data_IF_989264300572
#
_entry.id   IF_989264300572
#
_cell.length_a   1.000
_cell.length_b   1.000
_cell.length_c   1.000
_cell.angle_alpha   90.00
_cell.angle_beta   90.00
_cell.angle_gamma   90.00
#
_symmetry.space_group_name_H-M   'P 1'
#
loop_
_entity.id
_entity.type
_entity.pdbx_description
1 polymer ?
#
# COMPACT_ATOMS: atom_id res chain seq x y z
N UNK A 1 -18.60 10.09 11.12
CA UNK A 1 -18.28 11.37 10.98
C UNK A 1 -17.68 11.12 9.73
N UNK A 2 -17.58 12.35 8.47
CA UNK A 2 -16.58 12.08 7.03
C UNK A 2 -15.62 12.28 6.94
N UNK A 3 -14.84 11.79 6.30
CA UNK A 3 -13.59 11.95 6.03
C UNK A 3 -12.91 13.39 5.82
N UNK A 4 -12.06 13.66 6.03
CA UNK A 4 -11.52 15.20 5.85
C UNK A 4 -9.88 14.88 4.99
N UNK A 5 -10.08 15.72 3.89
CA UNK A 5 -9.06 16.02 2.89
C UNK A 5 -8.22 17.00 3.71
N UNK A 6 -6.67 17.10 3.81
CA UNK A 6 -5.57 18.02 3.66
C UNK A 6 -4.67 18.03 3.38
N UNK A 7 -4.32 18.83 2.98
CA UNK A 7 -2.58 19.02 2.15
C UNK A 7 -2.01 19.32 3.44
N UNK A 8 -0.83 18.57 3.77
CA UNK A 8 0.52 18.85 4.37
C UNK A 8 1.73 19.26 3.90
N UNK A 9 2.18 20.58 4.35
CA UNK A 9 3.54 21.03 3.60
C UNK A 9 4.71 20.27 4.29
N UNK A 10 5.47 19.53 3.34
CA UNK A 10 7.29 18.96 4.02
C UNK A 10 8.27 19.86 4.21
N UNK A 11 8.96 19.51 4.92
CA UNK A 11 10.42 20.01 5.03
C UNK A 11 11.26 20.92 3.98
N UNK A 12 10.69 19.82 2.01
CA UNK A 12 11.31 20.02 1.54
C UNK A 12 10.42 21.47 0.28
N UNK A 13 8.98 21.95 1.27
CA UNK A 13 7.89 22.52 0.34
C UNK A 13 7.49 21.72 -0.49
N UNK A 14 7.29 20.33 -0.44
CA UNK A 14 6.24 20.03 -1.20
C UNK A 14 5.05 19.37 -0.60
N UNK A 15 3.73 19.55 -1.07
CA UNK A 15 2.73 18.94 -0.66
C UNK A 15 2.38 17.52 -0.30
N UNK A 16 1.95 17.14 0.52
CA UNK A 16 1.17 16.11 0.63
C UNK A 16 -0.14 16.21 1.34
N UNK A 17 -0.83 15.11 -0.01
CA UNK A 17 -2.37 15.05 0.40
C UNK A 17 -2.58 14.01 1.36
N UNK A 18 -3.09 14.68 2.44
CA UNK A 18 -3.78 13.57 3.73
C UNK A 18 -4.94 13.63 3.73
N UNK A 19 -5.60 12.34 3.98
CA UNK A 19 -7.06 11.90 4.38
C UNK A 19 -6.89 11.10 5.61
N UNK A 20 -7.53 11.48 6.41
CA UNK A 20 -7.94 10.88 7.91
C UNK A 20 -9.29 10.76 7.97
N UNK A 21 -9.77 9.83 8.64
CA UNK A 21 -11.26 9.48 8.83
C UNK A 21 -10.91 9.06 10.59
N UNK A 22 -12.34 8.01 10.55
CA UNK A 22 -12.29 7.40 12.61
C UNK A 22 -12.88 8.21 13.48
N UNK A 23 -11.92 8.26 14.10
CA UNK A 23 -12.23 9.08 15.75
C UNK A 23 -11.27 9.69 16.06
N UNK A 24 -11.34 11.01 15.64
CA UNK A 24 -10.24 12.23 15.84
C UNK A 24 -9.22 11.88 16.93
N UNK A 25 -9.62 12.03 18.35
CA UNK A 25 -8.72 11.40 19.89
C UNK A 25 -8.17 9.27 19.36
N UNK A 26 -9.07 8.89 18.36
CA UNK A 26 -8.48 7.43 18.31
C UNK A 26 -7.05 7.30 18.34
N UNK A 27 -6.99 5.72 18.92
CA UNK A 27 -5.35 5.81 18.59
C UNK A 27 -4.78 5.93 17.16
N UNK A 28 -4.12 6.06 16.22
CA UNK A 28 -3.03 6.21 15.32
C UNK A 28 -3.11 4.96 14.44
N UNK A 29 -3.62 5.08 13.49
CA UNK A 29 -3.68 3.93 12.62
C UNK A 29 -3.35 4.64 10.84
N UNK A 30 -2.03 4.29 10.91
CA UNK A 30 -1.26 4.32 9.37
C UNK A 30 -1.90 3.41 8.62
N UNK A 31 -3.29 3.79 6.97
CA UNK A 31 -3.20 3.12 6.45
C UNK A 31 -2.45 3.09 4.80
N UNK A 32 -1.44 2.10 4.39
CA UNK A 32 -1.57 2.33 2.69
C UNK A 32 -1.44 1.69 2.30
N UNK A 33 -2.21 2.43 1.24
CA UNK A 33 -3.16 1.21 0.19
C UNK A 33 -1.65 0.83 -1.15
N UNK A 34 -2.27 -0.07 -1.81
CA UNK A 34 -1.69 -0.53 -2.75
C UNK A 34 -1.17 0.22 -3.66
N UNK A 35 -0.83 -0.22 -5.22
CA UNK A 35 0.10 0.63 -6.00
C UNK A 35 -0.93 0.24 -7.24
N UNK A 36 -0.98 1.09 -8.38
CA UNK A 36 -1.01 2.11 -8.27
C UNK A 36 -2.31 2.54 -7.69
N UNK A 37 -2.15 3.84 -6.50
CA UNK A 37 -3.45 4.28 -5.81
C UNK A 37 -2.94 5.63 -5.10
N UNK A 38 -4.26 6.51 -5.32
CA UNK A 38 -4.18 8.22 -4.51
C UNK A 38 -4.97 7.62 -3.59
N UNK A 39 -4.93 8.91 -2.46
CA UNK A 39 -5.81 8.62 -1.04
C UNK A 39 -7.18 8.62 -1.31
N UNK A 40 -8.31 7.65 -1.21
CA UNK A 40 -9.69 8.16 -1.41
C UNK A 40 -10.41 7.62 -0.13
N UNK A 41 -11.92 8.02 -0.01
CA UNK A 41 -12.65 7.79 0.97
C UNK A 41 -13.39 6.65 0.69
N UNK A 42 -13.32 5.83 2.08
CA UNK A 42 -13.71 4.35 1.69
C UNK A 42 -14.63 4.50 3.10
N UNK A 43 -15.85 4.33 2.91
CA UNK A 43 -16.79 4.34 4.25
C UNK A 43 -16.38 3.48 5.20
N UNK A 44 -16.08 2.08 4.75
CA UNK A 44 -16.12 1.10 5.65
C UNK A 44 -14.84 1.09 6.23
N UNK A 45 -13.88 1.70 5.80
CA UNK A 45 -12.55 2.28 6.62
C UNK A 45 -12.98 3.15 7.75
N UNK A 46 -13.81 4.19 7.70
CA UNK A 46 -14.29 4.88 8.38
C UNK A 46 -15.11 4.61 9.22
N UNK A 47 -15.96 3.30 9.49
CA UNK A 47 -16.60 2.75 10.09
C UNK A 47 -16.10 1.78 11.11
N UNK A 48 -15.12 1.26 10.51
CA UNK A 48 -14.07 0.54 11.53
C UNK A 48 -13.29 1.03 12.17
N UNK A 49 -12.35 2.37 11.85
CA UNK A 49 -11.86 2.94 12.50
C UNK A 49 -12.88 3.32 13.90
N UNK A 50 -13.55 3.78 13.44
CA UNK A 50 -14.29 4.23 14.65
C UNK A 50 -15.26 3.44 15.19
N UNK A 51 -15.16 2.50 14.93
CA UNK A 51 -15.98 1.19 16.19
C UNK A 51 -14.70 0.79 16.79
N UNK A 52 -13.18 0.39 15.92
CA UNK A 52 -11.84 0.19 17.19
C UNK A 52 -11.02 1.73 18.02
N UNK A 53 -11.93 2.51 17.78
CA UNK A 53 -11.25 3.73 18.70
C UNK A 53 -10.28 4.28 17.80
N UNK A 54 -10.30 3.83 16.74
CA UNK A 54 -9.18 4.76 15.77
C UNK A 54 -9.13 5.53 14.96
N UNK A 55 -7.85 6.57 14.81
CA UNK A 55 -8.32 7.41 13.65
C UNK A 55 -7.23 7.07 12.98
N UNK A 56 -7.86 6.50 11.61
CA UNK A 56 -6.86 6.23 10.10
C UNK A 56 -6.47 7.71 9.73
N UNK A 57 -5.53 7.55 9.05
CA UNK A 57 -4.67 8.37 8.66
C UNK A 57 -4.03 7.93 6.86
N UNK A 58 -4.77 8.48 5.98
CA UNK A 58 -3.71 7.79 4.38
C UNK A 58 -3.54 8.74 4.09
N UNK A 59 -2.39 8.67 2.71
CA UNK A 59 -2.29 9.82 1.85
C UNK A 59 -1.94 9.42 0.82
N UNK A 60 -2.00 10.76 -0.07
CA UNK A 60 -1.04 10.29 -1.85
C UNK A 60 -0.08 10.32 -2.17
N UNK A 61 0.66 9.04 -2.36
CA UNK A 61 2.24 8.93 -2.37
C UNK A 61 2.84 10.03 -3.66
N UNK A 62 3.84 10.48 -3.62
CA UNK A 62 4.62 11.77 -4.39
C UNK A 62 3.99 11.23 -6.00
N UNK A 63 3.12 12.50 -6.50
CA UNK A 63 2.98 12.35 -7.62
C UNK A 63 1.29 11.39 -8.30
N UNK A 64 0.93 11.28 -6.85
CA UNK A 64 -0.77 10.98 -6.44
C UNK A 64 -1.71 12.37 -6.15
N UNK A 65 -2.82 11.99 -6.57
CA UNK A 65 -3.67 13.07 -5.60
C UNK A 65 -3.35 13.98 -6.18
N UNK A 66 -3.21 14.86 -5.42
CA UNK A 66 -2.90 16.28 -5.08
C UNK A 66 -1.64 16.29 -4.41
N UNK A 67 -0.73 15.38 -4.15
CA UNK A 67 0.47 15.46 -3.52
C UNK A 67 1.59 15.72 -4.92
N UNK A 68 1.98 16.73 -4.33
CA UNK A 68 3.30 17.30 -5.26
C UNK A 68 4.22 15.89 -5.40
N UNK A 69 5.14 15.53 -6.84
CA UNK A 69 5.79 14.33 -7.30
C UNK A 69 7.36 15.00 -6.06
N UNK A 70 8.09 13.98 -6.34
CA UNK A 70 8.91 14.05 -5.93
C UNK A 70 9.99 14.31 -7.05
N UNK A 71 11.44 14.82 -6.66
CA UNK A 71 12.19 15.23 -7.80
C UNK A 71 13.34 13.45 -8.08
N UNK A 72 13.06 12.74 -8.98
CA UNK A 72 13.90 11.82 -8.89
C UNK A 72 15.38 11.64 -8.64
N UNK A 73 15.25 10.89 -7.33
CA UNK A 73 16.38 10.74 -6.57
C UNK A 73 17.57 10.34 -7.60
N UNK A 74 18.61 10.65 -7.39
CA UNK A 74 20.17 10.01 -8.47
C UNK A 74 20.15 8.33 -8.31
N UNK A 75 19.82 7.85 -7.22
CA UNK A 75 19.65 6.55 -7.05
C UNK A 75 18.41 6.14 -7.54
N UNK A 76 17.97 6.63 -8.27
CA UNK A 76 16.07 6.13 -8.36
C UNK A 76 15.39 6.06 -6.89
N UNK A 77 13.92 5.86 -7.16
CA UNK A 77 13.22 6.16 -6.02
C UNK A 77 13.07 4.39 -5.76
N UNK A 78 13.04 4.72 -4.67
CA UNK A 78 13.25 3.79 -3.01
C UNK A 78 12.31 3.73 -2.56
N UNK A 79 11.40 2.72 -1.80
CA UNK A 79 10.29 2.69 -0.64
C UNK A 79 10.88 3.55 0.32
N UNK A 80 11.96 3.48 1.34
CA UNK A 80 12.83 4.24 2.04
C UNK A 80 12.48 5.89 1.88
N UNK A 81 12.36 6.08 0.37
CA UNK A 81 12.24 7.60 0.29
C UNK A 81 10.69 8.25 0.96
N UNK A 82 10.11 7.25 1.14
CA UNK A 82 8.52 7.63 1.86
C UNK A 82 8.14 8.08 3.34
N UNK A 83 9.63 7.87 3.81
CA UNK A 83 9.63 7.49 5.34
C UNK A 83 9.84 9.19 6.05
N UNK A 84 10.35 10.01 5.29
CA UNK A 84 10.19 11.60 5.79
C UNK A 84 8.95 12.02 5.54
N UNK A 85 8.50 11.89 4.77
CA UNK A 85 6.92 12.29 3.94
C UNK A 85 6.00 11.54 5.28
N UNK A 86 6.36 10.07 5.57
CA UNK A 86 5.07 9.21 6.58
C UNK A 86 5.39 10.60 8.49
N UNK A 87 6.87 11.13 8.47
CA UNK A 87 7.28 11.18 9.74
C UNK A 87 6.52 13.02 9.53
N UNK A 88 6.41 13.62 8.73
CA UNK A 88 5.82 14.52 8.57
C UNK A 88 4.49 14.60 8.62
N UNK A 89 3.49 13.87 7.78
CA UNK A 89 2.47 13.52 8.01
C UNK A 89 2.57 13.19 9.79
N UNK A 90 2.56 12.09 10.40
CA UNK A 90 2.60 11.70 11.57
C UNK A 90 2.70 13.35 12.72
N UNK A 91 3.88 13.94 12.64
CA UNK A 91 3.78 15.25 13.33
C UNK A 91 3.02 16.37 12.80
N UNK A 92 2.41 16.55 11.51
CA UNK A 92 1.05 17.33 11.29
C UNK A 92 0.13 16.96 11.75
N UNK A 93 0.07 15.54 12.10
CA UNK A 93 -1.20 15.45 12.62
C UNK A 93 -0.92 14.95 14.15
N UNK A 94 -0.10 15.18 14.99
CA UNK A 94 -0.09 15.39 16.11
C UNK A 94 0.11 14.02 16.82
N UNK A 95 0.58 13.19 16.05
CA UNK A 95 1.45 11.37 16.56
C UNK A 95 2.30 11.47 17.44
N UNK A 96 2.52 11.96 18.63
CA UNK A 96 3.63 12.11 19.40
C UNK A 96 3.78 11.13 19.77
N UNK A 97 3.59 9.87 20.47
CA UNK A 97 4.25 8.54 20.71
C UNK A 97 3.90 7.76 19.33
N UNK A 98 2.87 6.18 19.75
CA UNK A 98 3.27 5.18 18.77
C UNK A 98 2.12 5.20 17.58
N UNK A 99 2.01 4.34 16.73
CA UNK A 99 1.46 4.43 15.66
C UNK A 99 0.87 2.87 15.37
N UNK A 100 0.17 2.49 14.62
CA UNK A 100 0.04 1.09 13.96
C UNK A 100 0.01 1.25 12.64
N UNK A 101 0.52 0.44 12.03
CA UNK A 101 0.42 0.92 10.51
C UNK A 101 -0.13 -0.63 9.92
N UNK A 102 -0.84 -0.61 8.55
CA UNK A 102 -0.86 -1.71 7.76
C UNK A 102 -0.82 -1.26 6.17
N UNK A 103 -0.27 -2.20 5.65
CA UNK A 103 0.03 -2.10 4.21
C UNK A 103 -0.22 -3.09 3.52
N UNK A 104 -1.25 -2.39 2.01
CA UNK A 104 -1.61 -3.58 1.41
C UNK A 104 -1.10 -3.42 -0.40
N UNK A 105 -0.62 -4.61 -0.83
CA UNK A 105 -0.47 -4.90 -1.74
C UNK A 105 1.11 -3.86 -1.89
N UNK A 106 1.14 -3.17 -2.64
CA UNK A 106 2.20 -2.12 -3.10
C UNK A 106 2.46 -0.97 -1.47
N UNK A 107 1.69 -0.86 -0.88
CA UNK A 107 1.74 -0.46 0.41
C UNK A 107 2.36 -1.38 1.35
N UNK A 108 2.62 -2.74 1.22
CA UNK A 108 3.42 -3.71 2.30
C UNK A 108 4.83 -3.24 2.39
N UNK A 109 5.58 -3.10 1.48
CA UNK A 109 7.03 -2.54 1.41
C UNK A 109 6.79 -1.25 2.69
N UNK A 110 6.52 -0.35 2.24
CA UNK A 110 6.03 0.74 3.11
C UNK A 110 6.16 0.60 4.78
N UNK A 111 4.80 -0.50 5.15
CA UNK A 111 4.47 -0.98 6.46
C UNK A 111 5.85 -1.07 7.00
N UNK A 112 6.37 -2.29 6.19
CA UNK A 112 8.08 -2.40 6.29
C UNK A 112 8.73 -1.79 6.70
N UNK A 113 8.70 -0.62 5.89
CA UNK A 113 9.99 0.39 6.23
C UNK A 113 9.54 1.02 7.33
N UNK A 114 8.46 1.37 7.84
CA UNK A 114 8.23 2.26 9.10
C UNK A 114 8.47 1.10 9.90
N UNK A 115 8.27 0.02 9.55
CA UNK A 115 8.90 -0.93 11.01
C UNK A 115 10.21 -1.12 11.36
N UNK A 116 10.93 -0.92 9.95
CA UNK A 116 12.43 -0.89 10.08
C UNK A 116 13.06 0.39 10.80
N UNK A 117 12.59 1.22 10.36
CA UNK A 117 13.29 2.68 10.29
C UNK A 117 12.53 3.78 10.95
N UNK A 118 11.29 3.53 11.72
CA UNK A 118 10.65 3.85 12.55
C UNK A 118 10.20 3.17 13.91
N UNK A 119 11.75 2.50 14.79
CA UNK A 119 10.96 1.46 15.44
C UNK A 119 10.60 2.00 16.81
N UNK A 120 10.99 3.66 17.24
CA UNK A 120 10.50 3.85 18.42
C UNK A 120 9.17 4.48 18.05
N UNK A 121 8.62 4.74 17.06
CA UNK A 121 7.22 5.18 16.65
C UNK A 121 6.21 3.68 16.34
N UNK A 122 6.46 2.80 15.55
CA UNK A 122 6.10 2.07 14.89
C UNK A 122 6.18 0.88 15.72
N UNK A 123 4.79 1.13 16.60
CA UNK A 123 4.40 -0.20 18.11
C UNK A 123 4.01 -1.74 17.48
N UNK A 124 3.19 -1.68 15.65
CA UNK A 124 3.20 -3.10 15.13
C UNK A 124 2.86 -2.41 13.69
N UNK A 125 3.06 -3.52 12.66
CA UNK A 125 3.02 -3.41 11.36
C UNK A 125 2.57 -4.35 11.17
N UNK A 126 1.61 -4.25 9.79
CA UNK A 126 1.08 -5.57 9.32
C UNK A 126 1.10 -5.31 7.66
N UNK A 127 1.08 -6.18 7.28
CA UNK A 127 1.28 -6.42 5.60
C UNK A 127 -0.28 -7.71 5.37
N UNK A 128 -0.74 -6.94 4.02
CA UNK A 128 -2.04 -7.67 3.30
C UNK A 128 -1.57 -7.67 2.06
N UNK A 129 -1.17 -8.86 1.59
CA UNK A 129 -0.98 -9.21 0.20
C UNK A 129 0.81 -8.46 -0.28
N UNK A 130 1.46 -8.36 0.30
CA UNK A 130 2.44 -7.78 0.16
C UNK A 130 3.97 -8.25 -0.54
N UNK A 131 4.47 -7.55 -1.42
CA UNK A 131 5.77 -8.00 -1.90
C UNK A 131 6.68 -8.44 -1.08
N UNK A 132 7.95 -9.23 -1.58
CA UNK A 132 9.06 -9.07 -0.94
C UNK A 132 9.88 -7.86 -1.90
N UNK A 133 10.99 -8.13 -1.20
CA UNK A 133 12.14 -7.35 -1.50
C UNK A 133 12.62 -7.81 -3.43
N UNK A 134 12.86 -7.12 -4.31
CA UNK A 134 12.89 -7.65 -5.56
C UNK A 134 14.04 -8.74 -5.41
N UNK A 135 14.96 -7.94 -4.99
CA UNK A 135 16.31 -9.08 -4.71
C UNK A 135 16.26 -10.04 -3.60
N UNK A 136 15.56 -10.44 -2.99
CA UNK A 136 15.11 -11.54 -2.50
C UNK A 136 15.37 -12.83 -2.58
N UNK A 137 16.23 -13.33 -1.80
CA UNK A 137 17.35 -14.68 -2.04
C UNK A 137 16.89 -15.89 -1.98
N UNK A 138 16.58 -16.74 -3.35
CA UNK A 138 15.84 -17.86 -3.28
C UNK A 138 14.09 -17.25 -3.59
N UNK A 139 14.01 -16.40 -3.81
CA UNK A 139 12.35 -16.04 -4.25
C UNK A 139 12.48 -16.04 -5.99
N UNK A 140 11.73 -16.53 -6.60
CA UNK A 140 11.47 -16.44 -8.16
C UNK A 140 10.27 -15.32 -8.14
N UNK A 141 10.65 -14.05 -8.34
CA UNK A 141 9.84 -13.08 -7.74
C UNK A 141 8.71 -13.06 -8.69
N UNK A 142 8.54 -13.19 -9.77
CA UNK A 142 7.68 -13.12 -10.69
C UNK A 142 6.61 -14.58 -11.37
N UNK A 143 7.24 -15.61 -10.00
CA UNK A 143 6.71 -16.82 -10.30
C UNK A 143 5.14 -16.82 -10.08
N UNK A 144 3.82 -17.16 -10.64
CA UNK A 144 3.06 -16.79 -10.45
C UNK A 144 1.90 -15.68 -10.64
N UNK A 145 2.88 -14.96 -10.86
CA UNK A 145 1.86 -13.33 -11.45
C UNK A 145 0.85 -13.81 -12.05
N UNK A 146 0.32 -12.97 -12.27
CA UNK A 146 -0.34 -13.08 -13.77
C UNK A 146 0.18 -11.80 -15.20
N UNK A 147 -0.30 -12.33 -16.26
CA UNK A 147 0.62 -11.71 -17.15
C UNK A 147 0.73 -10.12 -17.32
N UNK A 148 -0.57 -9.91 -16.73
CA UNK A 148 0.00 -8.17 -16.58
C UNK A 148 0.86 -7.73 -15.49
N UNK A 149 0.70 -8.46 -14.59
CA UNK A 149 2.00 -7.87 -13.27
C UNK A 149 3.40 -7.93 -13.90
N UNK A 150 3.65 -9.68 -14.79
CA UNK A 150 4.66 -9.61 -15.05
C UNK A 150 5.00 -8.71 -15.94
N UNK A 151 4.04 -7.80 -16.69
CA UNK A 151 4.79 -6.64 -18.05
C UNK A 151 5.02 -5.76 -17.38
N UNK A 152 4.26 -5.01 -16.07
CA UNK A 152 4.51 -4.14 -15.57
C UNK A 152 5.99 -4.29 -15.29
N UNK A 153 6.18 -5.28 -14.33
CA UNK A 153 7.30 -5.23 -13.92
C UNK A 153 8.62 -5.36 -14.84
N UNK A 154 7.77 -6.26 -15.41
CA UNK A 154 9.61 -6.25 -16.72
C UNK A 154 9.85 -4.77 -17.48
N UNK A 155 8.52 -3.72 -17.93
CA UNK A 155 8.76 -2.73 -17.97
C UNK A 155 9.62 -1.36 -17.29
N UNK A 156 9.05 -1.92 -15.61
CA UNK A 156 9.23 -0.81 -14.76
C UNK A 156 11.35 -1.37 -14.99
N UNK A 157 11.54 -2.48 -14.67
CA UNK A 157 13.17 -3.13 -15.18
C UNK A 157 13.89 -2.55 -16.29
N UNK A 158 13.02 -2.12 -17.10
CA UNK A 158 13.78 -1.58 -18.43
C UNK A 158 14.26 0.28 -18.30
N UNK A 159 13.92 0.72 -17.17
CA UNK A 159 14.28 1.70 -16.65
C UNK A 159 12.89 3.14 -16.56
N UNK A 160 13.08 3.86 -15.94
CA UNK A 160 12.15 5.26 -15.78
C UNK A 160 11.34 5.31 -17.21
N UNK A 161 11.80 5.65 -18.14
CA UNK A 161 11.66 6.04 -19.81
C UNK A 161 10.61 5.36 -20.45
N UNK A 162 11.19 3.73 -20.10
CA UNK A 162 9.92 2.65 -20.74
C UNK A 162 8.97 2.59 -20.19
N UNK A 163 9.22 2.71 -18.57
CA UNK A 163 7.93 2.48 -17.57
C UNK A 163 7.18 3.32 -17.37
N UNK A 164 7.79 5.04 -17.87
CA UNK A 164 6.82 5.78 -18.07
C UNK A 164 6.01 5.94 -19.22
N UNK A 165 6.09 5.21 -20.27
CA UNK A 165 5.49 5.51 -21.67
C UNK A 165 4.47 3.80 -21.36
N UNK A 166 5.07 2.78 -20.50
CA UNK A 166 3.98 1.40 -20.00
C UNK A 166 2.65 2.05 -19.50
N UNK A 167 3.02 3.04 -18.66
CA UNK A 167 1.69 3.35 -17.70
C UNK A 167 0.87 4.74 -18.32
N UNK A 168 1.58 5.40 -19.19
CA UNK A 168 0.83 6.28 -20.22
C UNK A 168 0.47 5.57 -20.96
N UNK A 169 0.30 3.98 -21.27
CA UNK A 169 -0.57 2.83 -22.44
C UNK A 169 -1.71 2.27 -21.84
N UNK A 170 -1.29 1.66 -20.70
CA UNK A 170 -1.48 0.82 -20.23
C UNK A 170 -2.68 1.24 -18.77
N UNK A 171 -1.88 2.33 -17.96
CA UNK A 171 -2.56 2.51 -16.60
C UNK A 171 -3.13 3.59 -16.91
N UNK A 172 -3.00 5.08 -17.97
CA UNK A 172 -4.00 6.15 -17.53
C UNK A 172 -5.03 5.99 -18.27
N UNK A 173 -5.58 5.16 -19.12
CA UNK A 173 -6.38 4.55 -19.49
C UNK A 173 -7.97 4.42 -18.87
N UNK A 174 -7.05 3.43 -17.93
CA UNK A 174 -7.83 3.15 -16.61
C UNK A 174 -8.42 4.30 -15.82
N UNK A 175 -7.59 5.27 -15.83
CA UNK A 175 -8.18 6.22 -14.38
C UNK A 175 -9.26 7.23 -14.84
N UNK A 176 -9.78 6.92 -16.22
CA UNK A 176 -11.09 7.55 -16.83
C UNK A 176 -12.20 6.35 -16.82
N UNK A 177 -11.81 4.93 -16.47
CA UNK A 177 -12.93 3.93 -16.32
C UNK A 177 -14.11 4.08 -15.62
N UNK A 178 -15.02 3.61 -15.59
CA UNK A 178 -16.12 3.71 -15.08
C UNK A 178 -16.22 2.75 -13.62
N UNK A 179 -17.13 2.45 -12.83
CA UNK A 179 -17.18 1.59 -12.09
C UNK A 179 -17.09 0.27 -12.34
N UNK A 180 -18.09 0.08 -13.00
CA UNK A 180 -18.58 -1.03 -13.61
C UNK A 180 -17.65 -1.78 -14.56
N UNK A 181 -16.73 -0.89 -15.64
CA UNK A 181 -15.56 -1.40 -15.71
C UNK A 181 -14.37 -1.62 -15.33
N UNK A 182 -13.74 -0.79 -14.16
CA UNK A 182 -13.03 -1.26 -12.97
C UNK A 182 -13.14 -2.80 -12.45
N UNK A 183 -14.81 -2.67 -12.03
CA UNK A 183 -15.02 -3.98 -11.37
C UNK A 183 -15.04 -5.29 -12.38
N UNK A 184 -15.42 -5.28 -13.52
CA UNK A 184 -14.76 -6.06 -14.64
C UNK A 184 -13.11 -6.51 -15.30
N UNK A 185 -13.01 -5.20 -15.57
CA UNK A 185 -11.40 -5.52 -14.96
C UNK A 185 -10.96 -6.38 -14.16
N UNK A 186 -11.14 -5.96 -12.54
CA UNK A 186 -11.12 -6.65 -11.52
C UNK A 186 -11.11 -8.41 -11.37
N UNK A 187 -12.58 -8.23 -11.97
CA UNK A 187 -13.16 -9.86 -12.19
C UNK A 187 -12.24 -10.98 -13.42
N UNK A 188 -11.38 -9.87 -13.59
CA UNK A 188 -10.73 -10.47 -14.89
C UNK A 188 -8.90 -11.29 -14.04
N UNK A 189 -8.78 -9.93 -13.57
CA UNK A 189 -7.41 -10.34 -13.01
C UNK A 189 -7.52 -10.77 -11.39
N UNK A 190 -8.85 -11.05 -10.35
CA UNK A 190 -9.21 -12.02 -9.40
C UNK A 190 -9.61 -13.54 -9.49
N UNK A 191 -9.01 -14.07 -8.86
CA UNK A 191 -9.19 -15.50 -8.37
C UNK A 191 -10.76 -15.39 -8.27
N UNK A 192 -11.42 -16.55 -8.11
CA UNK A 192 -13.30 -16.86 -7.92
C UNK A 192 -13.61 -16.28 -5.97
N UNK A 193 -12.20 -16.18 -5.47
CA UNK A 193 -12.06 -16.22 -4.34
C UNK A 193 -12.27 -14.39 -3.64
N UNK A 194 -11.65 -13.79 -5.05
CA UNK A 194 -11.37 -12.25 -4.34
C UNK A 194 -13.33 -11.83 -5.53
N UNK A 195 -14.53 -11.99 -4.76
CA UNK A 195 -15.72 -11.85 -5.63
C UNK A 195 -16.05 -10.50 -5.36
N UNK A 196 -15.25 -9.23 -5.79
CA UNK A 196 -15.51 -7.61 -5.82
C UNK A 196 -17.07 -7.56 -6.30
N UNK A 197 -17.58 -8.06 -7.07
CA UNK A 197 -19.48 -7.84 -7.16
C UNK A 197 -20.14 -7.80 -6.32
N UNK A 198 -19.72 -8.36 -5.20
CA UNK A 198 -20.61 -7.92 -4.30
C UNK A 198 -20.59 -7.02 -3.14
N UNK A 199 -19.72 -6.33 -3.61
CA UNK A 199 -19.26 -4.96 -2.87
C UNK A 199 -19.02 -3.82 -4.07
N UNK A 200 -20.37 -3.38 -4.40
CA UNK A 200 -20.10 -1.76 -5.09
C UNK A 200 -19.42 -0.61 -4.28
N UNK A 201 -19.55 -0.77 -2.91
CA UNK A 201 -18.77 0.16 -2.14
C UNK A 201 -17.26 -0.36 -2.32
N UNK A 202 -16.59 -1.24 -2.48
CA UNK A 202 -15.24 -2.02 -2.46
C UNK A 202 -14.96 -1.34 -4.39
N UNK A 203 -15.95 -1.68 -5.34
CA UNK A 203 -15.58 -1.24 -6.64
C UNK A 203 -15.17 0.25 -6.93
N UNK A 204 -16.22 1.05 -5.97
CA UNK A 204 -16.63 2.36 -6.16
C UNK A 204 -14.91 3.36 -5.26
N UNK A 205 -14.67 2.22 -4.10
CA UNK A 205 -13.56 3.25 -3.60
C UNK A 205 -12.05 2.52 -4.52
N UNK A 206 -12.25 1.54 -5.31
CA UNK A 206 -10.57 1.31 -5.91
C UNK A 206 -11.00 2.14 -7.14
N UNK A 207 -12.07 2.07 -8.02
CA UNK A 207 -12.38 3.31 -9.16
C UNK A 207 -11.85 4.87 -8.33
N UNK A 208 -12.15 5.42 -7.14
CA UNK A 208 -11.80 6.40 -6.95
C UNK A 208 -10.16 6.66 -6.62
N UNK A 209 -9.33 5.29 -6.32
CA UNK A 209 -8.13 5.69 -6.04
C UNK A 209 -7.41 5.46 -7.20
N UNK A 210 -8.14 5.15 -8.04
CA UNK A 210 -7.58 4.75 -9.72
C UNK A 210 -7.26 6.20 -10.20
N UNK A 211 -8.57 6.88 -10.24
CA UNK A 211 -9.22 7.83 -10.75
C UNK A 211 -8.17 9.11 -10.28
N UNK A 212 -8.39 9.15 -8.82
CA UNK A 212 -6.94 10.40 -8.19
C UNK A 212 -5.61 9.63 -8.24
N UNK A 213 -5.17 8.63 -8.56
CA UNK A 213 -3.53 8.23 -9.02
C UNK A 213 -3.29 8.81 -10.26
N UNK A 214 -4.30 8.76 -11.45
CA UNK A 214 -4.01 9.02 -12.71
C UNK A 214 -3.93 10.96 -12.55
N UNK A 215 -4.63 11.30 -12.10
CA UNK A 215 -4.52 13.01 -11.77
C UNK A 215 -3.55 13.90 -12.37
N UNK A 216 -2.11 13.57 -11.80
CA UNK A 216 -1.08 14.28 -12.67
C UNK A 216 -0.06 13.44 -13.34
N UNK A 217 -0.96 12.37 -14.08
CA UNK A 217 -0.69 11.79 -15.49
C UNK A 217 0.14 10.45 -14.75
N UNK A 218 1.37 9.34 -15.39
CA UNK A 218 1.73 8.67 -15.22
C UNK A 218 2.53 8.56 -13.89
N UNK A 219 3.40 9.93 -13.32
CA UNK A 219 4.72 9.48 -12.84
C UNK A 219 4.05 9.33 -11.42
N UNK A 220 3.28 9.32 -10.94
CA UNK A 220 3.30 8.64 -9.39
C UNK A 220 3.27 7.13 -9.70
N UNK A 221 2.62 6.60 -10.54
CA UNK A 221 2.55 5.00 -11.32
C UNK A 221 4.28 4.57 -11.33
N UNK A 222 4.79 5.61 -12.02
CA UNK A 222 6.21 4.78 -12.37
C UNK A 222 6.93 5.18 -11.38
N UNK A 223 7.11 6.39 -10.51
CA UNK A 223 7.66 6.02 -9.38
C UNK A 223 7.50 5.18 -8.32
N UNK A 224 6.63 4.92 -8.14
CA UNK A 224 5.78 4.02 -6.86
C UNK A 224 6.50 2.73 -7.30
N UNK A 225 6.12 2.38 -8.69
CA UNK A 225 6.48 1.23 -9.10
C UNK A 225 7.75 0.79 -9.62
N UNK A 226 8.57 1.66 -9.70
CA UNK A 226 10.34 1.64 -10.16
C UNK A 226 10.59 1.24 -8.61
N UNK A 227 10.28 1.81 -7.83
CA UNK A 227 10.68 1.94 -6.01
C UNK A 227 10.16 0.67 -5.33
N UNK A 228 9.21 -0.65 -6.23
CA UNK A 228 8.96 -2.16 -5.57
C UNK A 228 10.19 -2.48 -6.75
N UNK A 229 10.40 -2.54 -7.56
CA UNK A 229 11.58 -3.14 -7.94
C UNK A 229 13.23 -2.80 -8.02
N UNK A 230 13.24 -1.77 -7.43
CA UNK A 230 14.90 -1.30 -6.93
C UNK A 230 15.33 -1.83 -5.56
N UNK A 231 16.32 -1.64 -4.84
CA UNK A 231 16.67 -1.75 -3.59
C UNK A 231 15.71 -1.01 -2.42
N UNK A 232 15.18 -1.68 -1.43
CA UNK A 232 13.81 -0.64 -0.37
C UNK A 232 14.72 0.49 0.37
N UNK A 233 15.97 0.19 0.29
CA UNK A 233 16.54 1.12 1.24
C UNK A 233 16.83 0.77 2.91
N UNK A 234 16.22 -0.26 3.22
CA UNK A 234 16.49 -0.61 4.71
C UNK A 234 16.76 -2.26 4.81
N UNK A 235 16.83 -3.20 5.06
CA UNK A 235 16.78 -4.10 5.68
C UNK A 235 15.86 -5.06 6.37
N UNK A 236 14.54 -5.90 5.76
CA UNK A 236 13.92 -6.36 6.84
C UNK A 236 14.11 -7.39 7.70
N UNK A 237 15.38 -7.89 7.96
CA UNK A 237 15.83 -8.88 8.74
C UNK A 237 16.40 -8.10 10.13
N UNK A 238 16.15 -7.06 9.55
CA UNK A 238 16.76 -5.85 11.01
C UNK A 238 15.49 -5.72 12.15
N UNK A 239 14.48 -5.46 11.41
CA UNK A 239 13.13 -5.75 12.03
C UNK A 239 12.77 -5.94 13.47
N UNK A 240 12.96 -4.70 14.60
CA UNK A 240 12.69 -5.64 15.93
C UNK A 240 11.12 -5.36 16.65
N UNK A 241 10.20 -5.10 15.75
CA UNK A 241 8.67 -4.45 16.00
C UNK A 241 8.35 -5.81 15.64
N UNK A 242 7.23 -6.08 16.13
CA UNK A 242 5.53 -7.10 16.06
C UNK A 242 5.39 -6.39 13.91
N UNK A 243 5.17 -7.92 13.65
CA UNK A 243 4.70 -7.51 12.50
C UNK A 243 3.96 -8.96 11.90
N UNK A 244 2.48 -8.57 11.61
CA UNK A 244 1.61 -9.88 11.00
C UNK A 244 1.59 -9.79 9.53
N UNK A 245 2.29 -11.08 8.49
CA UNK A 245 2.25 -10.93 7.14
C UNK A 245 0.88 -12.44 7.05
N UNK A 246 -0.03 -11.25 6.39
CA UNK A 246 -0.97 -12.12 5.86
C UNK A 246 -1.15 -12.17 4.40
N UNK A 247 -1.31 -13.02 4.03
CA UNK A 247 -0.91 -13.68 2.48
C UNK A 247 -2.02 -14.43 1.96
N UNK A 248 -2.45 -14.25 0.65
CA UNK A 248 -3.51 -15.57 0.35
C UNK A 248 -2.84 -16.62 -0.81
N UNK A 249 -3.62 -17.85 -0.80
CA UNK A 249 -3.01 -18.68 -1.29
C UNK A 249 -3.39 -18.68 -2.57
N UNK A 250 -4.42 -18.01 -3.50
CA UNK A 250 -5.20 -17.80 -4.54
C UNK A 250 -4.62 -15.91 -5.04
N UNK A 251 -3.72 -15.70 -4.31
CA UNK A 251 -3.33 -14.41 -4.91
C UNK A 251 -2.38 -14.47 -6.40
N UNK A 252 -2.89 -13.86 -7.18
CA UNK A 252 -2.30 -14.04 -8.63
C UNK A 252 -1.58 -12.64 -8.54
N UNK A 253 -1.60 -11.72 -8.36
CA UNK A 253 -0.94 -10.39 -8.44
C UNK A 253 -0.13 -10.41 -7.17
N UNK A 254 0.03 -10.87 -6.04
CA UNK A 254 1.00 -11.13 -5.30
C UNK A 254 1.20 -12.47 -4.54
N UNK A 255 1.60 -13.35 -5.43
CA UNK A 255 1.81 -15.07 -5.26
C UNK A 255 1.95 -15.17 -3.67
N UNK A 256 1.41 -15.78 -2.76
CA UNK A 256 1.68 -16.38 -1.41
C UNK A 256 3.37 -16.82 -1.08
N UNK A 257 4.51 -16.82 -2.40
CA UNK A 257 5.27 -17.30 -2.60
C UNK A 257 6.22 -16.17 -1.60
N UNK A 258 5.83 -14.86 -1.93
CA UNK A 258 5.94 -13.05 -1.42
C UNK A 258 5.77 -13.28 0.27
N UNK A 259 5.01 -13.96 0.59
CA UNK A 259 4.50 -14.04 1.98
C UNK A 259 5.17 -14.90 2.99
N UNK A 260 5.10 -15.72 2.56
CA UNK A 260 6.31 -17.26 3.18
C UNK A 260 7.49 -16.69 3.42
N UNK A 261 8.86 -16.12 1.68
CA UNK A 261 9.37 -15.52 2.26
C UNK A 261 9.60 -14.18 3.19
N UNK A 262 8.34 -13.58 3.25
CA UNK A 262 8.83 -12.15 4.52
C UNK A 262 8.57 -13.00 6.01
N UNK A 263 7.52 -13.64 5.93
CA UNK A 263 7.62 -14.76 6.83
C UNK A 263 8.86 -15.31 7.81
N UNK A 264 9.52 -15.86 6.69
CA UNK A 264 10.58 -15.92 6.97
C UNK A 264 12.10 -15.33 7.29
N UNK A 265 11.62 -14.20 6.58
CA UNK A 265 13.06 -13.22 6.87
C UNK A 265 12.99 -11.78 7.98
N UNK A 266 11.44 -12.09 8.16
CA UNK A 266 11.12 -11.00 9.09
C UNK A 266 11.31 -11.56 10.90
N UNK A 267 12.58 -11.25 11.27
CA UNK A 267 12.68 -11.65 12.92
C UNK A 267 11.32 -11.57 13.89
N UNK A 268 10.45 -10.97 13.59
CA UNK A 268 8.95 -10.70 14.42
C UNK A 268 7.96 -11.19 14.22
N UNK A 269 8.19 -11.69 13.00
CA UNK A 269 6.77 -12.21 11.53
C UNK A 269 6.31 -12.95 12.86
N UNK A 270 4.34 -12.64 12.28
CA UNK A 270 3.31 -13.47 12.45
C UNK A 270 2.93 -13.78 11.61
N UNK A 271 3.09 -15.02 10.68
CA UNK A 271 2.15 -15.34 9.67
C UNK A 271 1.08 -15.87 9.52
N UNK A 272 -0.12 -15.19 8.80
CA UNK A 272 -1.07 -15.31 8.33
C UNK A 272 -1.32 -15.83 6.84
N UNK A 273 -1.30 -17.36 6.29
CA UNK A 273 -1.43 -17.87 4.96
C UNK A 273 -2.53 -18.65 4.94
N UNK A 274 -2.90 -17.71 4.17
CA UNK A 274 -4.81 -18.29 4.02
C UNK A 274 -4.66 -18.75 2.56
N UNK A 275 -5.00 -20.41 2.81
CA UNK A 275 -4.93 -21.07 1.03
C UNK A 275 -6.34 -20.52 0.02
N UNK A 276 -7.23 -20.40 1.22
CA UNK A 276 -8.26 -19.70 0.75
C UNK A 276 -8.77 -18.14 0.00
N UNK A 277 -7.49 -17.62 0.35
CA UNK A 277 -7.69 -16.06 -0.04
C UNK A 277 -7.17 -15.74 -1.28
N UNK A 278 -7.29 -14.43 -1.51
CA UNK A 278 -6.67 -13.82 -3.06
C UNK A 278 -6.34 -12.10 -2.68
N UNK A 279 -5.83 -11.91 -3.44
CA UNK A 279 -5.58 -10.37 -3.33
C UNK A 279 -6.31 -9.51 -2.34
N UNK A 280 -7.78 -9.38 -2.92
CA UNK A 280 -8.28 -8.36 -2.62
C UNK A 280 -9.07 -9.17 -1.24
N UNK A 281 -9.76 -10.00 -1.23
CA UNK A 281 -10.66 -11.29 -0.04
C UNK A 281 -9.53 -10.48 1.21
N UNK A 282 -8.61 -10.82 1.48
CA UNK A 282 -7.39 -10.51 2.63
C UNK A 282 -8.04 -8.95 3.39
N UNK A 283 -9.06 -7.82 2.72
CA UNK A 283 -9.14 -6.62 2.83
C UNK A 283 -10.46 -6.90 4.08
N UNK A 284 -10.89 -8.26 3.87
CA UNK A 284 -12.33 -8.40 4.51
C UNK A 284 -11.69 -8.47 5.67
N UNK A 285 -10.60 -9.36 6.10
CA UNK A 285 -10.02 -9.90 7.28
C UNK A 285 -9.18 -8.31 7.98
N UNK A 286 -9.70 -7.28 7.59
CA UNK A 286 -8.98 -5.76 8.27
C UNK A 286 -9.01 -5.81 9.55
N UNK A 287 -10.71 -5.83 9.94
CA UNK A 287 -11.04 -6.03 11.34
C UNK A 287 -9.79 -7.05 12.52
N UNK A 288 -9.97 -8.01 11.49
CA UNK A 288 -8.81 -9.10 12.78
C UNK A 288 -7.54 -8.49 12.89
N UNK A 289 -7.10 -8.16 11.98
CA UNK A 289 -5.40 -7.13 11.66
C UNK A 289 -5.84 -6.50 12.29
N UNK A 290 -6.21 -5.33 12.74
CA UNK A 290 -6.40 -4.44 13.38
C UNK A 290 -6.25 -4.73 14.95
N UNK A 291 -7.33 -5.50 15.45
CA UNK A 291 -7.34 -6.12 16.68
C UNK A 291 -6.37 -7.16 16.94
N UNK A 292 -5.66 -7.57 16.48
CA UNK A 292 -4.26 -8.63 16.81
C UNK A 292 -3.27 -7.18 16.83
N UNK A 293 -3.11 -6.28 16.03
CA UNK A 293 -1.93 -4.97 16.05
C UNK A 293 -2.40 -4.15 18.29
N UNK A 294 -3.48 -4.13 18.00
CA UNK A 294 -3.71 -3.82 18.96
C UNK A 294 -3.66 -4.09 20.54
N UNK A 295 -3.69 -5.49 20.70
CA UNK A 295 -3.40 -6.41 21.21
C UNK A 295 -1.86 -6.49 21.97
N UNK A 296 -1.04 -6.20 21.26
CA UNK A 296 0.02 -6.29 21.00
C UNK A 296 0.40 -4.87 22.15
N UNK A 297 1.17 -5.17 23.21
CA UNK A 297 1.89 -4.93 24.37
C UNK A 297 2.99 -3.81 23.98
#
# INVERSE_FOLDING_TARGET
MGSHRRTVITASTREIEVLTAGNPDGYPWLWIPGSPSAAADYPRLDDLATRLGLRIMTWSRPGYGDSSPRAMPAHGPRISDDIPDIETILDAEGVEEEFIVVGWSGGGPRALACAAMLPERCKAAATLASLAPFDAEGLDWMAGMGPGNVADFAAALEGPEAYGAFKETYFLPMTDASVDDVAAGLAMLLTPSDDVTHSLGLARWLTEMTHRAGVQGEIGARDDGLALVAPWGFDVTSIAVPVAIWAGGQDATVPLAHGKWLAANVPTAVPHLLEDAGHITLINDLEDVLRELLEIK
#
